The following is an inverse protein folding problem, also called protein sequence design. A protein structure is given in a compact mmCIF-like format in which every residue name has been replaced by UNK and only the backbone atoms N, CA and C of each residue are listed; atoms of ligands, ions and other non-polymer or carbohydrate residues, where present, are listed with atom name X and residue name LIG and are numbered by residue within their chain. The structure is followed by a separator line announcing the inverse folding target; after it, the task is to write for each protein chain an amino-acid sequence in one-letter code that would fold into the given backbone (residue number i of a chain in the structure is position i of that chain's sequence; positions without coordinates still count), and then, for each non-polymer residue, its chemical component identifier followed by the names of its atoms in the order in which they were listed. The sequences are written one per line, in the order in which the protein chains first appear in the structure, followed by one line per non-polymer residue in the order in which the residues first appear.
data_IF_428617851196
#
_entry.id   IF_428617851196
#
_cell.length_a   1.000
_cell.length_b   1.000
_cell.length_c   1.000
_cell.angle_alpha   90.00
_cell.angle_beta   90.00
_cell.angle_gamma   90.00
#
_symmetry.space_group_name_H-M   'P 1'
#
loop_
_entity.id
_entity.type
_entity.pdbx_description
1 polymer ?
#
# COMPACT_ATOMS: atom_id res chain seq x y z
N UNK A 1 11.65 -14.48 1.48
CA UNK A 1 10.90 -13.28 1.46
C UNK A 1 12.02 -11.91 2.11
N UNK A 2 12.09 -10.77 1.46
CA UNK A 2 12.55 -9.56 2.01
C UNK A 2 12.48 -9.08 2.97
N UNK A 3 13.21 -8.54 3.86
CA UNK A 3 12.50 -7.37 5.28
C UNK A 3 11.92 -6.15 4.77
N UNK A 4 11.45 -5.38 5.81
CA UNK A 4 10.91 -4.25 5.51
C UNK A 4 11.80 -3.63 6.01
N UNK A 5 11.89 -2.83 4.67
CA UNK A 5 12.91 -1.06 4.80
C UNK A 5 11.88 0.05 5.01
N UNK A 6 12.53 0.98 5.66
CA UNK A 6 12.26 2.05 6.11
C UNK A 6 13.41 3.41 5.62
N UNK A 7 12.56 4.40 4.68
CA UNK A 7 13.21 5.50 4.47
C UNK A 7 12.75 6.81 5.05
N UNK A 8 13.46 7.76 5.41
CA UNK A 8 12.48 9.01 5.31
C UNK A 8 12.20 9.60 4.58
N UNK A 9 11.72 10.41 4.30
CA UNK A 9 11.06 11.21 3.46
C UNK A 9 10.71 12.89 3.73
N UNK A 10 10.60 13.70 2.94
CA UNK A 10 9.92 15.02 3.09
C UNK A 10 8.64 14.91 1.97
N UNK A 11 7.67 15.96 2.70
CA UNK A 11 6.41 16.41 2.54
C UNK A 11 6.31 16.51 0.19
N UNK A 12 7.56 17.15 -0.18
CA UNK A 12 7.75 17.89 -1.36
C UNK A 12 8.43 16.54 -2.52
N UNK A 13 8.96 15.28 -1.54
CA UNK A 13 9.68 14.33 -2.12
C UNK A 13 8.41 14.16 -3.37
N UNK A 14 8.79 13.32 -4.58
CA UNK A 14 8.08 12.35 -5.37
C UNK A 14 8.27 11.20 -5.49
N UNK A 15 6.82 10.85 -5.73
CA UNK A 15 7.09 8.95 -5.77
C UNK A 15 8.18 8.49 -6.14
N UNK A 16 8.39 9.08 -7.44
CA UNK A 16 9.91 8.78 -8.25
C UNK A 16 11.14 8.55 -7.33
N UNK A 17 11.16 10.01 -7.10
CA UNK A 17 12.00 10.13 -6.26
C UNK A 17 12.29 9.23 -4.90
N UNK A 18 11.80 9.05 -4.09
CA UNK A 18 10.93 7.90 -3.37
C UNK A 18 11.68 6.31 -3.74
N UNK A 19 11.07 6.08 -4.69
CA UNK A 19 11.35 4.98 -5.39
C UNK A 19 12.62 4.38 -5.94
N UNK A 20 13.53 5.93 -6.26
CA UNK A 20 14.84 6.02 -6.46
C UNK A 20 15.63 5.28 -5.39
N UNK A 21 15.26 5.47 -4.20
CA UNK A 21 16.02 4.81 -3.07
C UNK A 21 15.78 3.34 -2.50
N UNK A 22 14.74 3.03 -4.18
CA UNK A 22 14.85 1.34 -3.17
C UNK A 22 15.84 0.61 -4.23
N UNK A 23 16.65 0.18 -3.52
CA UNK A 23 17.98 -0.55 -4.26
C UNK A 23 17.71 -2.02 -4.46
N UNK A 24 16.79 -2.74 -4.36
CA UNK A 24 16.16 -4.24 -4.89
C UNK A 24 15.80 -4.70 -6.04
N UNK A 25 16.15 -5.79 -5.88
CA UNK A 25 16.68 -6.82 -7.50
C UNK A 25 15.34 -8.11 -7.58
N UNK A 26 14.05 -7.68 -6.18
CA UNK A 26 13.07 -8.60 -6.17
C UNK A 26 12.02 -7.97 -7.25
N UNK A 27 10.72 -8.95 -7.57
CA UNK A 27 10.29 -8.73 -8.94
C UNK A 27 8.70 -8.04 -8.05
N UNK A 28 8.21 -8.28 -7.00
CA UNK A 28 7.18 -7.59 -6.68
C UNK A 28 7.59 -6.71 -5.70
N UNK A 29 7.05 -5.38 -5.38
CA UNK A 29 7.22 -4.38 -4.42
C UNK A 29 5.83 -3.87 -3.55
N UNK A 30 5.72 -3.44 -2.46
CA UNK A 30 4.68 -2.79 -2.16
C UNK A 30 4.86 -1.78 -1.15
N UNK A 31 4.74 -0.36 -1.58
CA UNK A 31 5.38 0.68 -0.49
C UNK A 31 4.02 1.16 -0.28
N UNK A 32 4.26 2.02 1.20
CA UNK A 32 3.54 3.08 1.82
C UNK A 32 4.31 4.18 2.35
N UNK A 33 3.96 5.14 1.27
CA UNK A 33 4.63 6.38 1.40
C UNK A 33 3.32 7.47 2.20
N UNK A 34 4.16 7.54 3.98
CA UNK A 34 3.50 8.19 4.61
C UNK A 34 3.93 9.58 4.85
N UNK A 35 3.25 10.60 3.94
CA UNK A 35 3.41 12.16 4.10
C UNK A 35 2.79 12.95 5.00
N UNK A 36 2.09 12.09 6.08
CA UNK A 36 1.06 12.75 7.13
C UNK A 36 2.06 12.91 8.52
N UNK A 37 1.54 14.03 8.84
CA UNK A 37 2.35 14.04 10.55
C UNK A 37 2.32 12.90 11.86
N UNK A 38 1.15 11.76 11.19
CA UNK A 38 1.01 11.00 12.14
C UNK A 38 1.46 9.62 11.46
N UNK A 39 1.58 8.71 12.22
CA UNK A 39 1.62 7.22 11.96
C UNK A 39 1.00 6.74 11.22
N UNK A 40 0.98 5.69 10.25
CA UNK A 40 -0.07 5.23 9.95
C UNK A 40 -0.39 3.38 10.89
N UNK A 41 -1.00 3.37 11.71
CA UNK A 41 -0.85 2.01 12.60
C UNK A 41 -2.34 1.16 11.85
N UNK A 42 -1.61 -0.11 11.51
CA UNK A 42 -2.39 -1.01 11.07
C UNK A 42 -3.97 -1.26 12.08
N UNK A 43 -4.91 -0.82 11.40
CA UNK A 43 -6.03 -1.23 12.12
C UNK A 43 -7.28 -2.27 12.09
N UNK A 44 -7.27 -3.00 10.75
CA UNK A 44 -7.36 -4.38 10.46
C UNK A 44 -7.12 -4.91 9.15
N UNK A 45 -7.09 -6.10 8.83
CA UNK A 45 -6.46 -6.60 7.52
C UNK A 45 -8.08 -7.46 7.16
N UNK A 46 -7.82 -8.05 5.71
CA UNK A 46 -8.46 -8.45 5.33
C UNK A 46 -7.80 -9.54 4.12
N UNK A 47 -7.81 -10.92 3.93
CA UNK A 47 -6.67 -11.47 3.25
C UNK A 47 -7.41 -12.73 2.68
N UNK A 48 -7.53 -12.91 1.54
CA UNK A 48 -7.82 -14.37 0.92
C UNK A 48 -6.88 -15.38 0.92
N UNK A 49 -5.39 -14.93 0.12
CA UNK A 49 -4.07 -15.92 0.00
C UNK A 49 -2.62 -15.28 -0.25
N UNK A 50 -2.72 -14.88 0.83
CA UNK A 50 -1.04 -13.86 1.26
C UNK A 50 -0.91 -12.82 2.66
N UNK A 51 -0.44 -12.63 2.82
CA UNK A 51 -0.14 -11.79 3.94
C UNK A 51 0.64 -10.09 3.89
N UNK A 52 -0.40 -9.21 4.03
CA UNK A 52 0.17 -7.84 3.77
C UNK A 52 1.44 -7.92 4.70
N UNK A 53 1.96 -6.94 3.98
CA UNK A 53 3.65 -7.15 4.59
C UNK A 53 4.18 -6.52 5.52
N UNK A 54 3.52 -5.05 5.10
CA UNK A 54 4.02 -3.55 5.81
C UNK A 54 3.01 -3.39 7.25
N UNK A 55 4.02 -3.52 8.51
CA UNK A 55 3.36 -3.14 9.93
C UNK A 55 3.11 -1.89 9.55
N UNK A 56 3.18 -1.04 10.68
CA UNK A 56 2.96 0.21 10.86
C UNK A 56 3.98 1.08 10.58
N UNK A 57 3.31 2.39 9.86
CA UNK A 57 4.51 3.40 8.91
C UNK A 57 3.91 4.70 9.28
N UNK A 58 5.43 4.84 10.16
CA UNK A 58 5.49 6.16 10.56
C UNK A 58 5.49 7.53 10.14
N UNK A 59 5.15 8.81 10.45
CA UNK A 59 4.99 9.41 9.95
C UNK A 59 6.66 9.94 9.09
N UNK A 60 6.32 10.62 7.70
CA UNK A 60 7.36 10.91 7.37
C UNK A 60 8.50 10.24 6.68
N UNK A 61 7.84 8.84 6.30
CA UNK A 61 8.38 7.74 6.14
C UNK A 61 8.17 7.36 5.04
N UNK A 62 8.62 6.51 4.21
CA UNK A 62 8.28 5.61 3.08
C UNK A 62 8.61 4.00 3.24
N UNK A 63 8.26 3.28 3.89
CA UNK A 63 8.00 1.86 4.06
C UNK A 63 8.15 0.92 2.82
N UNK A 64 8.55 -0.07 3.03
CA UNK A 64 8.40 -0.84 1.66
C UNK A 64 9.02 -2.56 2.01
N UNK A 65 8.81 -3.21 1.03
CA UNK A 65 8.87 -4.44 1.29
C UNK A 65 8.74 -5.03 -0.24
N UNK A 66 10.30 -5.81 -0.37
CA UNK A 66 9.97 -6.66 -2.10
C UNK A 66 10.25 -8.00 -1.57
N UNK A 67 9.57 -8.64 -2.55
CA UNK A 67 9.53 -9.96 -2.56
C UNK A 67 9.88 -11.16 -3.70
N UNK A 68 10.04 -12.37 -4.01
CA UNK A 68 9.68 -12.95 -5.50
C UNK A 68 8.59 -13.91 -4.94
N UNK A 69 7.80 -14.48 -5.73
CA UNK A 69 6.61 -15.57 -5.49
C UNK A 69 7.62 -16.61 -5.83
N UNK A 70 7.56 -18.03 -5.43
CA UNK A 70 7.81 -19.24 -6.21
C UNK A 70 6.90 -19.41 -7.15
N UNK A 71 7.79 -19.81 -8.49
CA UNK A 71 6.67 -19.91 -9.55
C UNK A 71 5.24 -19.04 -10.08
N UNK A 72 4.15 -19.43 -10.62
CA UNK A 72 3.31 -17.98 -11.12
C UNK A 72 3.14 -16.66 -9.98
N UNK A 73 2.93 -16.98 -8.93
CA UNK A 73 2.84 -16.39 -7.56
C UNK A 73 1.39 -15.38 -7.93
N UNK A 74 1.03 -15.46 -6.79
CA UNK A 74 -0.65 -15.07 -6.50
C UNK A 74 -0.95 -14.64 -5.29
N UNK A 75 -1.34 -13.44 -5.33
CA UNK A 75 -1.51 -12.45 -4.04
C UNK A 75 -2.63 -12.25 -3.91
N UNK A 76 -3.25 -11.97 -2.83
CA UNK A 76 -4.73 -10.90 -2.34
C UNK A 76 -4.63 -10.45 -1.11
N UNK A 77 -4.88 -9.30 -1.12
CA UNK A 77 -5.32 -8.74 0.09
C UNK A 77 -5.07 -7.26 0.39
N UNK A 78 -5.96 -7.09 1.17
CA UNK A 78 -6.50 -5.43 1.59
C UNK A 78 -6.07 -5.37 2.94
N UNK A 79 -5.70 -4.34 3.56
CA UNK A 79 -5.38 -3.33 5.10
C UNK A 79 -6.43 -2.17 5.52
N UNK A 80 -6.30 -2.60 6.50
CA UNK A 80 -6.92 -1.20 7.22
C UNK A 80 -5.83 -0.25 7.81
N UNK A 81 -5.59 1.23 8.37
CA UNK A 81 -4.89 1.89 8.55
C UNK A 81 -5.57 3.12 9.19
N UNK A 82 -5.33 3.32 10.82
CA UNK A 82 -5.67 4.28 10.92
C UNK A 82 -4.65 5.68 11.09
N UNK A 83 -4.90 6.54 10.83
CA UNK A 83 -4.22 7.84 10.70
C UNK A 83 -4.07 8.16 12.28
N UNK A 84 -3.32 7.83 12.83
CA UNK A 84 -2.70 8.39 14.38
C UNK A 84 -4.50 8.06 14.88
N UNK A 85 -4.42 9.20 16.00
CA UNK A 85 -5.70 9.45 16.58
C UNK A 85 -6.82 10.61 16.11
N UNK A 86 -7.19 10.62 14.79
CA UNK A 86 -7.60 11.22 14.21
C UNK A 86 -9.09 10.73 13.45
N UNK A 87 -8.96 9.70 13.74
CA UNK A 87 -10.48 8.89 13.49
C UNK A 87 -10.15 8.74 11.68
N UNK A 88 -9.62 9.18 11.46
CA UNK A 88 -9.71 8.35 9.87
C UNK A 88 -8.89 7.42 9.18
N UNK A 89 -9.18 6.76 8.96
CA UNK A 89 -8.73 5.45 8.36
C UNK A 89 -8.46 6.01 6.54
N UNK A 90 -7.52 5.21 6.07
CA UNK A 90 -7.14 4.61 4.35
C UNK A 90 -7.15 2.99 4.42
N UNK A 91 -7.94 2.31 3.53
CA UNK A 91 -7.49 1.01 3.06
C UNK A 91 -7.07 0.82 1.59
N UNK A 92 -6.20 -0.39 2.20
CA UNK A 92 -4.80 -0.21 0.67
C UNK A 92 -5.33 -2.15 0.09
N UNK A 93 -5.84 -2.54 -0.90
CA UNK A 93 -6.01 -3.35 -1.46
C UNK A 93 -4.77 -3.37 -2.92
N UNK A 94 -4.52 -4.66 -2.73
CA UNK A 94 -3.71 -5.10 -3.70
C UNK A 94 -3.96 -6.87 -4.20
N UNK A 95 -3.82 -7.13 -5.79
CA UNK A 95 -4.06 -7.81 -6.17
C UNK A 95 -3.04 -8.31 -7.43
N UNK A 96 -2.36 -9.41 -7.27
CA UNK A 96 -1.39 -10.27 -8.65
C UNK A 96 -2.06 -11.57 -8.86
N UNK A 97 -2.68 -11.50 -9.74
CA UNK A 97 -3.17 -12.98 -10.24
C UNK A 97 -1.72 -14.05 -10.97
N UNK A 98 -1.98 -15.25 -11.51
CA UNK A 98 -0.87 -15.98 -12.22
C UNK A 98 -1.24 -15.89 -13.43
N UNK A 99 -2.06 -15.52 -14.17
CA UNK A 99 -2.79 -14.83 -15.50
C UNK A 99 -3.65 -14.24 -15.33
N UNK A 100 -3.58 -13.13 -16.16
CA UNK A 100 -4.90 -11.90 -15.85
C UNK A 100 -4.09 -10.24 -15.39
N UNK A 101 -4.94 -9.44 -14.90
CA UNK A 101 -5.07 -7.91 -14.79
C UNK A 101 -4.56 -8.22 -13.51
N UNK A 102 -3.35 -7.76 -12.44
CA UNK A 102 -2.94 -6.65 -11.62
C UNK A 102 -4.39 -6.12 -11.06
N UNK A 103 -4.60 -6.13 -10.10
CA UNK A 103 -5.42 -4.96 -9.52
C UNK A 103 -5.34 -4.23 -8.10
N UNK A 104 -5.59 -2.61 -7.95
CA UNK A 104 -4.81 -1.75 -7.02
C UNK A 104 -6.62 -1.07 -6.17
N UNK A 105 -6.14 -0.22 -5.15
CA UNK A 105 -7.63 -0.25 -4.84
C UNK A 105 -7.55 0.84 -3.50
N UNK A 106 -8.17 2.21 -3.22
CA UNK A 106 -7.88 2.48 -1.72
C UNK A 106 -9.21 3.30 -1.75
N UNK A 107 -9.30 3.06 -0.49
CA UNK A 107 -10.94 3.52 0.01
C UNK A 107 -10.41 4.26 1.41
N UNK A 108 -11.92 4.84 2.34
CA UNK A 108 -11.43 5.93 2.96
C UNK A 108 -12.83 5.55 4.03
N UNK A 109 -13.43 4.16 4.90
CA UNK A 109 -14.16 3.92 5.27
C UNK A 109 -13.50 4.64 6.95
N UNK A 110 -13.66 5.22 7.37
CA UNK A 110 -13.61 5.49 8.61
C UNK A 110 -14.34 4.53 10.05
N UNK A 111 -14.07 3.68 10.15
CA UNK A 111 -13.58 2.81 11.05
C UNK A 111 -12.49 1.60 11.27
N UNK A 112 -11.77 1.48 12.59
CA UNK A 112 -11.43 0.18 12.82
C UNK A 112 -11.79 -1.29 12.56
N UNK A 113 -11.18 -1.94 12.25
CA UNK A 113 -11.44 -3.85 12.45
C UNK A 113 -11.23 -3.86 11.08
N UNK A 114 -11.57 -5.01 11.01
CA UNK A 114 -11.74 -5.87 9.49
C UNK A 114 -12.37 -5.79 8.28
N UNK A 115 -13.44 -5.40 8.91
CA UNK A 115 -14.64 -4.81 7.75
C UNK A 115 -14.50 -3.75 6.66
N UNK A 116 -13.46 -2.87 6.85
CA UNK A 116 -13.11 -1.87 6.59
C UNK A 116 -12.54 -2.38 4.83
N UNK A 117 -11.51 -2.93 5.35
CA UNK A 117 -10.21 -3.70 4.62
C UNK A 117 -10.91 -4.60 3.21
N UNK A 118 -12.04 -5.50 4.36
CA UNK A 118 -12.73 -6.34 2.99
C UNK A 118 -13.61 -5.54 2.14
N UNK A 119 -14.38 -4.69 2.76
CA UNK A 119 -15.41 -4.10 1.64
C UNK A 119 -14.58 -2.92 0.96
N UNK A 120 -12.83 -2.58 1.20
CA UNK A 120 -12.33 -2.00 -0.22
C UNK A 120 -12.00 -3.10 -0.95
N UNK A 121 -11.95 -4.26 -0.74
CA UNK A 121 -11.16 -5.56 -1.60
C UNK A 121 -12.15 -5.55 -2.31
N UNK A 122 -13.56 -6.17 -2.26
CA UNK A 122 -14.68 -6.03 -2.98
C UNK A 122 -15.25 -5.13 -3.94
N UNK A 123 -14.53 -4.13 -3.65
CA UNK A 123 -14.72 -2.64 -4.42
C UNK A 123 -13.73 -3.10 -5.39
N UNK A 124 -12.32 -3.61 -4.97
CA UNK A 124 -11.24 -3.94 -6.37
C UNK A 124 -11.60 -4.10 -7.42
N UNK A 125 -11.49 -3.42 -8.30
CA UNK A 125 -11.87 -3.65 -9.89
C UNK A 125 -11.21 -3.96 -10.81
N UNK A 126 -10.15 -3.09 -10.76
CA UNK A 126 -9.04 -2.84 -12.23
C UNK A 126 -7.86 -2.60 -11.33
N UNK A 127 -7.09 -1.69 -13.03
CA UNK A 127 -5.68 -1.45 -12.72
C UNK A 127 -5.08 -0.15 -12.62
N UNK A 128 -6.66 0.38 -12.78
CA UNK A 128 -6.38 1.85 -12.79
C UNK A 128 -5.58 2.50 -11.35
N UNK A 129 -5.41 3.86 -11.79
CA UNK A 129 -4.78 4.64 -10.16
C UNK A 129 -6.25 5.45 -9.55
N UNK A 130 -6.47 5.22 -8.48
CA UNK A 130 -6.97 5.86 -7.13
C UNK A 130 -6.50 6.93 -6.07
N UNK A 131 -7.27 8.08 -6.34
CA UNK A 131 -7.42 9.23 -5.72
C UNK A 131 -8.30 9.49 -4.47
N UNK A 132 -8.18 9.63 -3.51
CA UNK A 132 -9.67 9.95 -2.68
C UNK A 132 -8.99 10.61 -1.47
N UNK A 133 -9.70 11.52 -1.01
CA UNK A 133 -9.89 12.40 0.15
C UNK A 133 -10.47 11.47 1.49
N UNK A 134 -10.12 12.35 2.75
CA UNK A 134 -10.88 11.55 3.90
C UNK A 134 -9.96 13.04 5.05
N UNK A 135 -11.18 14.12 5.02
CA UNK A 135 -11.23 15.17 5.84
C UNK A 135 -9.69 16.40 5.49
N UNK A 136 -8.89 16.37 6.08
CA UNK A 136 -7.68 17.29 5.71
C UNK A 136 -6.63 15.92 4.72
N UNK A 137 -6.96 14.83 4.69
CA UNK A 137 -6.05 14.07 4.32
C UNK A 137 -6.53 13.52 2.96
N UNK A 138 -5.28 13.40 2.41
CA UNK A 138 -5.71 12.63 0.65
C UNK A 138 -4.53 11.96 0.61
N UNK A 139 -5.32 10.64 -0.48
CA UNK A 139 -4.92 9.03 -0.51
C UNK A 139 -4.67 9.10 -2.08
N UNK A 140 -3.72 8.32 -2.44
CA UNK A 140 -3.54 8.20 -4.19
C UNK A 140 -2.69 6.33 -3.91
N UNK A 141 -3.00 5.77 -5.00
CA UNK A 141 -2.72 4.59 -5.55
C UNK A 141 -2.69 4.38 -6.64
N UNK A 142 -1.03 3.84 -7.33
CA UNK A 142 -0.24 3.40 -8.53
C UNK A 142 0.26 2.35 -8.67
N UNK A 143 -0.23 2.00 -9.51
CA UNK A 143 0.66 0.79 -10.15
C UNK A 143 1.28 0.78 -10.85
N UNK A 144 3.12 0.44 -10.26
CA UNK A 144 4.13 0.61 -11.04
C UNK A 144 4.84 -0.48 -11.80
N UNK A 145 5.45 0.11 -13.32
CA UNK A 145 6.17 -1.02 -13.40
C UNK A 145 7.76 -0.19 -13.94
N UNK A 146 9.26 -0.31 -13.07
CA UNK A 146 10.09 -0.15 -13.31
C UNK A 146 11.54 -1.10 -13.15
N UNK A 147 12.51 -1.10 -14.47
CA UNK A 147 13.15 -2.19 -14.26
C UNK A 147 12.53 -3.59 -14.27
N UNK A 148 11.48 -3.97 -14.41
CA UNK A 148 11.13 -5.27 -14.41
C UNK A 148 10.11 -5.64 -13.05
N UNK A 149 10.36 -4.46 -12.03
CA UNK A 149 9.61 -4.90 -10.80
C UNK A 149 7.97 -4.61 -11.43
N UNK A 150 6.70 -5.04 -10.86
CA UNK A 150 5.39 -4.53 -10.54
C UNK A 150 5.45 -4.29 -9.10
N UNK A 151 5.03 -2.70 -9.17
CA UNK A 151 4.76 -2.34 -8.04
C UNK A 151 3.44 -1.56 -7.51
N UNK A 152 2.94 -1.66 -5.97
CA UNK A 152 1.95 -1.06 -5.53
C UNK A 152 2.38 -0.40 -5.09
N UNK A 153 1.71 1.01 -4.72
CA UNK A 153 2.40 2.32 -4.33
C UNK A 153 1.12 2.85 -3.71
N UNK A 154 1.31 3.17 -2.28
CA UNK A 154 0.28 4.15 -1.96
C UNK A 154 0.83 5.12 -0.95
N UNK A 155 0.13 6.61 -1.61
CA UNK A 155 0.78 7.68 -0.67
C UNK A 155 -0.43 7.94 -0.09
N UNK A 156 -0.12 8.52 1.13
CA UNK A 156 -0.76 9.36 2.12
C UNK A 156 0.27 10.44 2.43
N UNK A 157 -1.18 11.86 2.16
CA UNK A 157 -0.89 13.11 3.09
C UNK A 157 -1.77 14.19 3.44
#
# INVERSE_FOLDING_TARGET
MGANVSVRIDVNRTIDQVLGLVTSTQKFQMVIINKTGNTLTRAGAYNKLGNWVLGDVPSLTAQYRDWTENGAGYFTFASNYAVGNTGKYFQFGASWPPVGRRKINLCTINSPGNSPAEKCWDNMSDANDKNVRNGEFSGRALMGNKNGKVQWIYEVR
#
